data_IF_906911772175
#
_entry.id   IF_906911772175
#
_cell.length_a   1.000
_cell.length_b   1.000
_cell.length_c   1.000
_cell.angle_alpha   90.00
_cell.angle_beta   90.00
_cell.angle_gamma   90.00
#
_symmetry.space_group_name_H-M   'P 1'
#
loop_
_entity.id
_entity.type
_entity.pdbx_description
1 polymer ?
#
# COMPACT_ATOMS: atom_id res chain seq x y z
N UNK A 1 -2.65 -4.71 -9.87
CA UNK A 1 -1.01 -5.29 -10.54
C UNK A 1 0.05 -5.88 -9.33
N UNK A 2 0.73 -7.02 -10.28
CA UNK A 2 1.00 -7.26 -9.54
C UNK A 2 2.25 -6.56 -8.99
N UNK A 3 3.51 -6.86 -7.92
CA UNK A 3 4.55 -6.40 -6.96
C UNK A 3 5.43 -6.72 -8.67
N UNK A 4 6.83 -5.77 -8.09
CA UNK A 4 7.56 -5.64 -8.86
C UNK A 4 8.08 -5.47 -10.34
N UNK A 5 7.44 -3.73 -10.51
CA UNK A 5 7.58 -2.56 -11.00
C UNK A 5 7.42 -1.06 -9.96
N UNK A 6 8.76 -0.38 -10.76
CA UNK A 6 8.71 0.69 -9.49
C UNK A 6 8.25 2.16 -10.49
N UNK A 7 7.22 2.71 -10.71
CA UNK A 7 7.05 4.11 -10.97
C UNK A 7 8.17 5.46 -10.38
N UNK A 8 8.72 5.96 -11.62
CA UNK A 8 9.94 6.64 -11.05
C UNK A 8 9.38 8.55 -11.84
N UNK A 9 9.34 9.16 -11.07
CA UNK A 9 9.39 10.60 -11.47
C UNK A 9 10.21 11.82 -11.25
N UNK A 10 11.30 12.29 -12.01
CA UNK A 10 12.23 12.88 -12.27
C UNK A 10 11.92 14.46 -12.73
N UNK A 11 12.31 15.57 -11.12
CA UNK A 11 12.51 16.82 -12.09
C UNK A 11 13.75 17.14 -12.67
N UNK A 12 13.17 18.22 -13.60
CA UNK A 12 14.95 18.88 -13.82
C UNK A 12 15.95 19.02 -13.59
N UNK A 13 15.78 19.78 -12.04
CA UNK A 13 16.63 20.28 -11.08
C UNK A 13 17.56 18.41 -10.61
N UNK A 14 16.96 17.54 -10.42
CA UNK A 14 17.31 16.55 -10.37
C UNK A 14 18.10 15.57 -11.46
N UNK A 15 17.63 15.81 -12.74
CA UNK A 15 18.44 15.15 -14.06
C UNK A 15 19.46 16.25 -13.89
N UNK A 16 19.27 17.69 -13.98
CA UNK A 16 21.33 18.29 -13.41
C UNK A 16 21.63 18.04 -12.85
N UNK A 17 21.77 17.14 -11.29
CA UNK A 17 22.37 16.72 -10.76
C UNK A 17 23.18 15.40 -10.92
N UNK A 18 22.42 14.90 -11.82
CA UNK A 18 22.59 13.39 -12.59
C UNK A 18 23.37 13.50 -13.25
N UNK A 19 23.38 14.28 -14.58
CA UNK A 19 24.47 14.80 -15.48
C UNK A 19 25.37 15.76 -15.13
N UNK A 20 25.58 16.32 -13.91
CA UNK A 20 26.68 16.94 -13.53
C UNK A 20 27.63 15.88 -12.68
N UNK A 21 27.01 14.58 -12.65
CA UNK A 21 27.53 13.21 -11.26
C UNK A 21 27.67 13.58 -10.24
N UNK A 22 26.68 14.74 -9.70
CA UNK A 22 26.63 15.01 -7.94
C UNK A 22 25.88 14.34 -7.25
N UNK A 23 24.94 12.82 -8.15
CA UNK A 23 24.34 11.87 -7.33
C UNK A 23 25.02 10.57 -7.59
N UNK A 24 25.90 9.92 -6.69
CA UNK A 24 26.37 8.95 -6.85
C UNK A 24 25.02 7.63 -7.17
N UNK A 25 25.25 7.14 -8.44
CA UNK A 25 24.40 6.05 -8.34
C UNK A 25 25.06 4.55 -8.08
N UNK A 26 23.55 3.65 -7.36
CA UNK A 26 23.86 2.50 -7.03
C UNK A 26 23.99 1.77 -8.27
N UNK A 27 25.34 1.55 -8.64
CA UNK A 27 25.42 0.82 -10.23
C UNK A 27 24.70 1.24 -11.42
N UNK A 28 24.84 0.41 -12.73
CA UNK A 28 24.49 0.67 -13.66
C UNK A 28 23.41 0.32 -13.81
N UNK A 29 22.49 -0.55 -12.67
CA UNK A 29 21.01 -0.53 -13.21
C UNK A 29 20.29 0.57 -12.68
N UNK A 30 20.52 1.12 -11.47
CA UNK A 30 19.85 2.20 -10.84
C UNK A 30 20.35 3.79 -11.10
N UNK A 31 21.15 3.93 -12.08
CA UNK A 31 21.54 5.04 -12.84
C UNK A 31 20.91 5.72 -13.90
N UNK A 32 19.70 6.84 -13.66
CA UNK A 32 19.00 7.29 -13.80
C UNK A 32 19.64 7.64 -15.84
N UNK A 33 20.88 8.38 -15.47
CA UNK A 33 21.76 8.53 -16.86
C UNK A 33 21.78 7.04 -17.30
N UNK A 34 21.84 5.84 -17.26
CA UNK A 34 21.87 5.01 -18.11
C UNK A 34 20.19 4.66 -18.49
N UNK A 35 19.03 4.88 -18.09
CA UNK A 35 17.94 4.75 -18.91
C UNK A 35 17.42 5.96 -19.23
N UNK A 36 17.48 7.00 -19.28
CA UNK A 36 17.32 8.40 -20.03
C UNK A 36 18.84 7.63 -21.77
N UNK A 37 19.64 7.73 -21.53
CA UNK A 37 20.56 7.17 -22.74
C UNK A 37 19.76 6.08 -23.47
N UNK A 38 19.06 4.85 -23.19
CA UNK A 38 18.34 4.12 -23.84
C UNK A 38 16.97 4.63 -24.20
N UNK A 39 16.12 5.32 -23.53
CA UNK A 39 15.10 5.47 -23.74
C UNK A 39 15.14 6.61 -25.34
N UNK A 40 16.15 7.34 -25.08
CA UNK A 40 16.49 8.43 -26.02
C UNK A 40 17.28 7.96 -27.52
N UNK A 41 18.28 7.02 -26.80
CA UNK A 41 18.90 6.43 -28.25
C UNK A 41 19.03 5.19 -28.67
N UNK A 42 18.30 4.97 -28.18
CA UNK A 42 18.10 2.65 -28.39
C UNK A 42 16.28 2.41 -28.61
N UNK A 43 15.83 3.30 -30.11
CA UNK A 43 14.54 2.90 -29.47
C UNK A 43 13.55 1.72 -29.75
N UNK A 44 14.53 0.78 -30.63
CA UNK A 44 14.07 -0.84 -31.03
C UNK A 44 14.16 -1.46 -29.25
N UNK A 45 15.09 -0.85 -28.05
CA UNK A 45 15.06 -1.18 -27.12
C UNK A 45 15.15 -0.56 -25.74
N UNK A 46 14.02 0.53 -25.37
CA UNK A 46 14.28 2.02 -25.04
C UNK A 46 14.12 1.64 -23.75
N UNK A 47 14.81 0.58 -23.16
CA UNK A 47 15.09 0.37 -21.69
C UNK A 47 16.39 -0.64 -21.46
N UNK A 48 17.35 -0.62 -20.39
CA UNK A 48 18.47 -0.95 -20.37
C UNK A 48 18.03 -2.18 -20.02
N UNK A 49 17.33 -3.19 -19.83
CA UNK A 49 17.06 -4.50 -19.65
C UNK A 49 15.98 -4.65 -20.30
N UNK A 50 15.54 -6.16 -20.01
CA UNK A 50 14.23 -6.63 -20.55
C UNK A 50 13.20 -6.36 -19.90
N UNK A 51 12.18 -5.48 -19.93
CA UNK A 51 11.24 -5.41 -19.09
C UNK A 51 10.08 -6.48 -18.78
N UNK A 52 9.38 -6.90 -17.48
CA UNK A 52 8.67 -7.75 -17.22
C UNK A 52 7.52 -7.57 -18.24
N UNK A 53 6.92 -8.17 -19.47
CA UNK A 53 6.05 -7.72 -20.12
C UNK A 53 4.76 -7.71 -19.59
N UNK A 54 4.68 -8.99 -19.26
CA UNK A 54 3.13 -8.88 -18.26
C UNK A 54 2.80 -8.10 -17.74
N UNK A 55 3.73 -7.80 -16.31
CA UNK A 55 3.41 -6.73 -14.82
C UNK A 55 3.02 -5.48 -16.11
N UNK A 56 3.49 -4.67 -16.69
CA UNK A 56 3.81 -3.89 -17.73
C UNK A 56 2.46 -3.68 -18.37
N UNK A 57 2.29 -4.61 -18.87
CA UNK A 57 0.65 -4.75 -19.68
C UNK A 57 -0.27 -4.52 -18.31
N UNK A 58 -0.39 -5.26 -17.47
CA UNK A 58 -1.10 -5.06 -15.86
C UNK A 58 -1.37 -3.38 -15.53
N UNK A 59 -0.05 -2.99 -15.36
CA UNK A 59 0.36 -1.53 -14.77
C UNK A 59 -0.24 -0.82 -16.50
N UNK A 60 -0.48 -0.79 -17.37
CA UNK A 60 -1.13 -0.19 -18.50
C UNK A 60 -2.70 0.12 -17.96
N UNK A 61 -3.54 -1.69 -18.32
CA UNK A 61 -4.88 -1.53 -18.16
C UNK A 61 -5.02 -1.08 -16.45
N UNK A 62 -4.24 -1.02 -15.31
CA UNK A 62 -4.76 -0.17 -14.12
C UNK A 62 -4.85 1.36 -13.68
N UNK A 63 -3.65 1.67 -15.00
CA UNK A 63 -3.32 3.24 -15.25
C UNK A 63 -4.51 3.87 -16.30
N UNK A 64 -5.15 2.90 -17.21
CA UNK A 64 -6.40 3.37 -17.86
C UNK A 64 -7.49 3.44 -17.41
N UNK A 65 -8.12 2.73 -16.24
CA UNK A 65 -9.22 2.30 -15.42
C UNK A 65 -8.96 3.46 -14.40
N UNK A 66 -7.94 3.81 -14.40
CA UNK A 66 -7.21 4.97 -12.94
C UNK A 66 -8.04 6.37 -13.72
N UNK A 67 -7.94 6.10 -14.99
CA UNK A 67 -7.48 7.65 -15.89
C UNK A 67 -9.37 7.68 -16.22
N UNK A 68 -9.73 6.55 -16.57
CA UNK A 68 -11.30 6.64 -16.72
C UNK A 68 -12.13 6.65 -15.67
N UNK A 69 -11.62 6.30 -14.48
CA UNK A 69 -12.45 6.92 -12.84
C UNK A 69 -12.16 8.57 -12.86
N UNK A 70 -10.95 8.73 -12.92
CA UNK A 70 -10.36 10.17 -12.02
C UNK A 70 -9.80 9.76 -11.03
N UNK A 71 -8.91 10.51 -10.41
CA UNK A 71 -8.18 10.55 -9.45
C UNK A 71 -9.01 10.80 -7.76
N UNK A 72 -9.98 11.95 -8.20
CA UNK A 72 -10.48 12.93 -6.96
C UNK A 72 -11.51 11.13 -6.79
N UNK A 73 -12.12 10.79 -7.42
CA UNK A 73 -12.89 9.79 -6.93
C UNK A 73 -12.35 8.57 -6.56
N UNK A 74 -11.25 7.99 -7.00
CA UNK A 74 -10.35 7.29 -6.82
C UNK A 74 -9.83 7.78 -4.94
N UNK A 75 -9.56 8.83 -4.69
CA UNK A 75 -8.97 9.19 -3.16
C UNK A 75 -10.33 9.11 -2.69
N UNK A 76 -11.72 9.64 -3.50
CA UNK A 76 -12.91 9.33 -2.64
C UNK A 76 -13.03 8.29 -1.93
N UNK A 77 -13.12 6.93 -2.86
CA UNK A 77 -13.07 5.37 -2.56
C UNK A 77 -12.20 4.86 -1.43
N UNK A 78 -10.89 5.63 -1.33
CA UNK A 78 -9.67 4.86 -0.12
C UNK A 78 -10.69 5.69 1.31
N UNK A 79 -10.81 7.03 0.94
CA UNK A 79 -11.34 8.11 2.33
C UNK A 79 -12.59 7.27 2.69
N UNK A 80 -13.72 6.76 2.02
CA UNK A 80 -15.09 6.13 2.59
C UNK A 80 -14.42 4.61 3.14
N UNK A 81 -14.00 4.21 2.18
CA UNK A 81 -13.42 2.56 2.98
C UNK A 81 -12.85 3.07 4.68
N UNK A 82 -11.74 3.32 4.64
CA UNK A 82 -10.63 3.97 5.78
C UNK A 82 -11.71 4.64 6.71
N UNK A 83 -12.76 5.43 6.35
CA UNK A 83 -13.60 6.03 7.59
C UNK A 83 -14.63 5.17 8.13
N UNK A 84 -14.97 4.20 7.34
CA UNK A 84 -16.32 3.31 7.65
C UNK A 84 -15.21 2.10 8.06
N UNK A 85 -14.29 1.97 8.07
CA UNK A 85 -13.48 0.42 8.46
C UNK A 85 -12.86 1.61 9.75
N UNK A 86 -12.42 2.37 10.09
CA UNK A 86 -12.36 3.15 11.53
C UNK A 86 -13.61 3.43 12.48
N UNK A 87 -15.00 3.32 11.80
CA UNK A 87 -15.65 3.84 12.61
C UNK A 87 -16.45 2.40 13.26
N UNK A 88 -16.62 1.22 12.63
CA UNK A 88 -16.97 0.01 13.12
C UNK A 88 -15.12 -0.70 14.39
N UNK A 89 -14.21 -0.14 13.95
CA UNK A 89 -13.59 -0.60 14.85
C UNK A 89 -13.23 0.25 16.06
N UNK A 90 -14.11 1.56 16.21
CA UNK A 90 -14.07 2.81 17.39
C UNK A 90 -15.38 2.27 18.01
N UNK A 91 -16.37 1.27 17.56
CA UNK A 91 -17.20 0.98 18.44
C UNK A 91 -16.69 0.09 19.08
N UNK A 92 -16.07 -0.95 18.59
CA UNK A 92 -15.35 -2.23 19.72
C UNK A 92 -14.11 -1.79 19.93
N UNK A 93 -14.22 -0.19 20.48
CA UNK A 93 -13.22 0.07 21.61
C UNK A 93 -11.70 0.27 20.87
N UNK A 94 -11.04 -0.32 20.29
CA UNK A 94 -10.15 0.15 18.94
C UNK A 94 -9.76 1.92 19.38
N UNK A 95 -8.39 2.13 19.16
CA UNK A 95 -7.65 3.49 18.45
C UNK A 95 -7.07 3.30 17.58
N UNK A 96 -6.81 4.45 16.65
CA UNK A 96 -6.13 4.33 16.04
C UNK A 96 -4.61 4.98 16.19
N UNK A 97 -3.65 4.79 15.60
CA UNK A 97 -2.13 4.74 16.26
C UNK A 97 -1.99 6.79 16.25
N UNK A 98 -2.25 6.72 14.20
CA UNK A 98 -2.29 8.26 13.54
C UNK A 98 -3.14 9.12 14.18
N UNK A 99 -3.30 9.89 14.24
CA UNK A 99 -4.39 11.34 14.23
C UNK A 99 -4.92 11.24 12.83
N UNK A 100 -6.40 11.36 12.97
CA UNK A 100 -7.12 11.63 11.90
C UNK A 100 -6.40 12.54 10.29
N UNK A 101 -5.75 13.86 10.66
CA UNK A 101 -5.21 14.58 9.92
C UNK A 101 -4.20 13.92 9.39
N UNK A 102 -3.01 13.41 9.62
CA UNK A 102 -1.73 12.45 9.58
C UNK A 102 -2.16 10.96 9.11
N UNK A 103 -3.65 10.07 9.28
CA UNK A 103 -3.57 8.94 8.92
C UNK A 103 -3.76 8.93 7.00
N UNK A 104 -3.06 7.56 7.03
CA UNK A 104 -3.28 7.42 5.37
C UNK A 104 -5.17 6.68 5.18
N UNK A 105 -5.56 7.36 4.19
CA UNK A 105 -6.85 6.64 3.59
C UNK A 105 -6.78 4.82 2.94
N UNK A 106 -5.28 4.66 2.40
CA UNK A 106 -5.29 2.63 2.14
C UNK A 106 -5.08 2.30 3.18
N UNK A 107 -4.52 2.95 4.54
CA UNK A 107 -4.06 1.50 5.24
C UNK A 107 -4.44 2.00 6.62
N UNK A 108 -4.93 1.48 7.79
CA UNK A 108 -4.99 1.88 9.08
C UNK A 108 -4.03 0.99 10.12
N UNK A 109 -3.38 1.86 10.66
CA UNK A 109 -2.68 1.18 11.91
C UNK A 109 -3.45 1.37 13.05
N UNK A 110 -3.73 0.31 14.02
CA UNK A 110 -5.00 -0.25 15.15
C UNK A 110 -3.72 -0.38 16.20
N UNK A 111 -4.02 0.59 17.27
CA UNK A 111 -3.10 -0.11 18.40
C UNK A 111 -4.32 -1.55 19.13
N UNK A 112 -3.60 -2.19 19.87
CA UNK A 112 -4.48 -3.11 20.52
C UNK A 112 -5.05 -2.79 21.67
N UNK A 113 -5.89 -3.37 21.65
CA UNK A 113 -6.94 -3.08 23.86
C UNK A 113 -6.36 -3.64 24.55
N UNK A 114 -6.35 -2.93 25.45
CA UNK A 114 -5.45 -3.57 26.87
C UNK A 114 -5.73 -5.41 26.85
N UNK A 115 -4.86 -6.21 27.16
CA UNK A 115 -5.15 -7.38 27.49
C UNK A 115 -4.95 -8.47 25.67
N UNK A 116 -5.16 -7.54 25.07
CA UNK A 116 -5.05 -8.38 23.65
C UNK A 116 -3.89 -8.62 23.40
N UNK A 117 -3.27 -9.89 22.52
CA UNK A 117 -2.08 -10.50 21.55
C UNK A 117 -1.98 -9.86 20.71
N UNK A 118 -1.79 -9.03 20.18
CA UNK A 118 -1.15 -8.83 18.61
C UNK A 118 -1.55 -9.76 17.46
N UNK A 119 -0.36 -10.88 17.75
CA UNK A 119 0.58 -12.34 16.60
C UNK A 119 -0.96 -12.98 17.10
N UNK A 120 -1.59 -13.23 18.49
CA UNK A 120 -2.78 -14.33 18.64
C UNK A 120 -3.91 -13.64 17.44
N UNK A 121 -4.24 -12.66 17.51
CA UNK A 121 -5.37 -12.08 16.78
C UNK A 121 -5.24 -12.11 15.70
N UNK A 122 -4.14 -11.44 14.97
CA UNK A 122 -3.21 -12.07 13.37
C UNK A 122 -3.82 -13.29 12.52
N UNK A 123 -3.29 -14.27 13.73
CA UNK A 123 -2.91 -15.38 13.49
C UNK A 123 -4.57 -16.35 13.48
N UNK A 124 -5.37 -16.09 14.62
CA UNK A 124 -6.63 -16.05 14.32
C UNK A 124 -7.90 -15.58 13.02
N UNK A 125 -7.15 -14.05 12.98
CA UNK A 125 -7.65 -13.87 11.24
C UNK A 125 -7.53 -14.79 10.25
N UNK A 126 -6.26 -15.10 10.28
CA UNK A 126 -5.67 -15.80 8.82
C UNK A 126 -6.27 -17.39 8.64
N UNK A 127 -6.30 -18.22 10.16
CA UNK A 127 -6.40 -19.40 10.43
C UNK A 127 -8.18 -19.79 10.19
N UNK A 128 -8.59 -19.01 10.83
CA UNK A 128 -10.32 -19.31 10.95
C UNK A 128 -11.37 -18.16 10.25
N UNK A 129 -10.95 -17.16 9.23
CA UNK A 129 -11.33 -16.52 8.76
C UNK A 129 -10.68 -15.91 6.80
N UNK A 130 -9.34 -16.62 7.13
CA UNK A 130 -8.69 -16.88 5.95
C UNK A 130 -8.27 -15.16 5.33
N UNK A 131 -8.41 -14.38 6.70
CA UNK A 131 -8.04 -12.90 6.26
C UNK A 131 -6.57 -12.78 7.24
N UNK A 132 -6.08 -12.05 5.99
CA UNK A 132 -4.56 -11.62 5.94
C UNK A 132 -3.95 -10.46 6.63
N UNK A 133 -3.62 -9.42 7.69
CA UNK A 133 -3.08 -8.57 7.80
C UNK A 133 -1.85 -8.45 8.47
N UNK A 134 -1.63 -7.79 8.53
CA UNK A 134 0.37 -7.25 9.21
C UNK A 134 0.13 -6.71 10.51
N UNK A 135 1.37 -7.16 11.40
CA UNK A 135 1.84 -6.80 12.29
C UNK A 135 2.60 -5.29 11.93
N UNK A 136 2.84 -4.58 13.27
CA UNK A 136 3.18 -3.38 13.64
C UNK A 136 4.63 -3.58 13.49
N UNK A 137 5.61 -2.78 13.05
CA UNK A 137 6.89 -2.91 13.00
C UNK A 137 7.75 -2.19 13.55
N UNK A 138 9.16 -2.55 14.00
CA UNK A 138 10.46 -1.89 15.27
C UNK A 138 9.55 -1.53 16.75
N UNK A 139 9.53 -0.68 17.17
CA UNK A 139 8.93 0.10 18.45
C UNK A 139 7.71 -0.65 18.83
N UNK A 140 6.34 -0.62 17.82
CA UNK A 140 4.84 -0.93 17.77
C UNK A 140 4.72 -2.15 17.50
N UNK A 141 5.95 -2.99 17.47
CA UNK A 141 5.76 -4.40 17.30
C UNK A 141 4.76 -4.79 18.30
N UNK A 142 3.85 -6.00 18.48
CA UNK A 142 2.63 -6.42 19.37
C UNK A 142 1.85 -5.22 20.18
N UNK A 143 2.48 -3.93 19.78
CA UNK A 143 1.32 -2.74 20.63
C UNK A 143 0.36 -2.43 19.62
N UNK A 144 0.25 -2.99 18.08
CA UNK A 144 -0.38 -2.55 17.19
C UNK A 144 -0.43 -2.98 15.56
N UNK A 145 -1.23 -3.37 15.16
CA UNK A 145 -1.67 -4.07 13.33
C UNK A 145 -2.23 -3.15 12.48
N UNK A 146 -1.74 -3.52 11.21
CA UNK A 146 -1.75 -2.83 10.28
C UNK A 146 -2.89 -3.55 9.25
N UNK A 147 -3.63 -2.24 8.69
CA UNK A 147 -5.20 -3.41 7.95
C UNK A 147 -5.08 -2.17 6.88
N UNK A 148 -5.17 -2.70 5.35
CA UNK A 148 -5.15 -2.08 4.40
C UNK A 148 -6.41 -1.75 3.21
N UNK A 149 -6.80 -0.98 3.00
CA UNK A 149 -8.01 -0.94 2.21
C UNK A 149 -7.45 -0.59 0.66
N UNK A 150 -6.61 -1.61 0.08
CA UNK A 150 -6.28 -1.09 -1.50
C UNK A 150 -7.38 -2.28 -2.15
N UNK A 151 -7.55 -1.85 -3.39
CA UNK A 151 -8.34 -2.71 -4.62
C UNK A 151 -9.49 -3.40 -3.46
N UNK A 152 -9.87 -4.89 -3.59
CA UNK A 152 -11.02 -5.49 -3.18
C UNK A 152 -11.21 -5.52 -1.77
N UNK A 153 -9.98 -5.52 -0.61
CA UNK A 153 -9.84 -5.36 0.58
C UNK A 153 -10.36 -4.08 1.22
N UNK A 154 -10.38 -3.12 0.33
CA UNK A 154 -11.36 -1.89 0.47
C UNK A 154 -13.18 -1.45 0.17
N UNK A 155 -13.11 -3.00 -0.57
CA UNK A 155 -14.80 -3.08 -0.24
C UNK A 155 -15.84 -3.16 1.32
N UNK A 156 -16.92 -3.13 1.28
CA UNK A 156 -17.66 -3.27 2.47
C UNK A 156 -17.90 -4.55 2.74
N UNK A 157 -17.88 -5.47 1.80
CA UNK A 157 -18.06 -6.86 1.96
C UNK A 157 -16.67 -7.25 2.18
N UNK A 158 -15.38 -6.96 2.49
CA UNK A 158 -14.25 -7.51 3.13
C UNK A 158 -14.07 -6.52 4.06
N UNK A 159 -14.06 -5.40 4.28
CA UNK A 159 -14.62 -4.75 5.91
C UNK A 159 -15.39 -5.87 7.04
N UNK A 160 -16.52 -5.31 6.75
CA UNK A 160 -17.89 -5.98 6.94
C UNK A 160 -16.82 -7.81 7.95
N UNK A 161 -16.49 -8.11 7.17
CA UNK A 161 -16.04 -9.27 7.26
C UNK A 161 -14.92 -9.93 8.66
N UNK A 162 -14.32 -8.81 7.59
CA UNK A 162 -13.18 -8.17 8.95
C UNK A 162 -13.55 -7.98 10.22
N UNK A 163 -14.43 -6.92 10.30
CA UNK A 163 -14.98 -6.54 11.59
C UNK A 163 -16.25 -7.40 12.32
N UNK A 164 -16.91 -8.10 11.88
CA UNK A 164 -17.41 -9.96 12.63
C UNK A 164 -16.62 -10.41 12.55
N UNK A 165 -15.49 -10.50 11.90
CA UNK A 165 -14.36 -11.52 12.37
C UNK A 165 -13.40 -11.23 14.20
N UNK A 166 -13.54 -9.48 13.83
CA UNK A 166 -12.88 -8.64 15.14
C UNK A 166 -13.78 -8.81 16.16
N UNK A 167 -15.12 -8.74 15.98
CA UNK A 167 -16.29 -9.04 17.18
C UNK A 167 -16.11 -10.19 17.73
N UNK A 168 -16.66 -11.20 16.86
CA UNK A 168 -16.01 -12.84 17.48
C UNK A 168 -14.88 -12.55 18.57
N UNK A 169 -14.02 -12.39 18.14
CA UNK A 169 -12.50 -12.37 18.49
C UNK A 169 -12.41 -12.20 19.98
N UNK A 170 -13.06 -10.61 20.01
CA UNK A 170 -13.27 -10.15 21.06
C UNK A 170 -14.48 -10.60 22.23
N UNK A 171 -15.30 -11.52 21.99
CA UNK A 171 -16.72 -12.19 22.60
C UNK A 171 -16.26 -13.89 22.97
N UNK A 172 -15.38 -13.96 22.70
CA UNK A 172 -14.69 -15.72 22.75
C UNK A 172 -13.50 -15.69 23.52
N UNK A 173 -12.88 -14.06 23.95
CA UNK A 173 -11.98 -14.46 25.07
C UNK A 173 -12.46 -13.53 26.60
#
# INVERSE_FOLDING_TARGET
VAPGLALVGINPAMWELAEKKQIKAAGWYLNLNTWRFYQENVPAHPTPVTMHSRIMSSLNLALEKLQERGLEEQWRIYKTAASYFRGGMAEMGFTMFAPQEHASSVISAVNVVPGMDAEDFIAYLQKEHQIRISSAMGELHGKAFRVGHLGKAGSAEYINAFLEATQQYLSAG
#
